data_IF_924721116326
#
_entry.id   IF_924721116326
#
_cell.length_a   1.000
_cell.length_b   1.000
_cell.length_c   1.000
_cell.angle_alpha   90.00
_cell.angle_beta   90.00
_cell.angle_gamma   90.00
#
_symmetry.space_group_name_H-M   'P 1'
#
loop_
_entity.id
_entity.type
_entity.pdbx_description
1 polymer ?
#
# COMPACT_ATOMS: atom_id res chain seq x y z
N UNK A 1 -7.34 -13.49 -21.03
CA UNK A 1 -7.04 -14.27 -22.40
C UNK A 1 -5.64 -15.06 -22.72
N UNK A 2 -5.42 -16.12 -23.06
CA UNK A 2 -4.29 -17.26 -23.53
C UNK A 2 -4.79 -17.34 -25.09
N UNK A 3 -4.04 -17.11 -25.74
CA UNK A 3 -3.55 -17.25 -26.89
C UNK A 3 -1.93 -18.12 -27.46
N UNK A 4 -2.48 -19.35 -28.06
CA UNK A 4 -1.21 -19.96 -28.62
C UNK A 4 -1.19 -19.99 -29.82
N UNK A 5 0.46 -19.24 -29.72
CA UNK A 5 0.41 -18.43 -31.48
C UNK A 5 1.19 -19.59 -31.87
N UNK A 6 1.29 -20.72 -31.71
CA UNK A 6 2.41 -21.63 -32.53
C UNK A 6 3.53 -21.68 -32.40
N UNK A 7 4.08 -22.76 -32.99
CA UNK A 7 5.64 -22.59 -34.02
C UNK A 7 6.27 -21.12 -34.47
N UNK A 8 6.87 -20.39 -33.70
CA UNK A 8 7.20 -19.44 -34.72
C UNK A 8 8.94 -18.99 -34.29
N UNK A 9 9.73 -18.02 -35.55
CA UNK A 9 11.29 -18.11 -35.39
C UNK A 9 11.55 -16.69 -34.40
N UNK A 10 12.28 -17.28 -33.44
CA UNK A 10 12.58 -16.15 -32.26
C UNK A 10 14.33 -16.01 -32.62
N UNK A 11 14.66 -15.59 -32.28
CA UNK A 11 15.99 -14.53 -32.46
C UNK A 11 16.84 -14.56 -30.87
N UNK A 12 17.87 -15.03 -30.86
CA UNK A 12 18.85 -15.10 -29.83
C UNK A 12 19.53 -13.82 -29.82
N UNK A 13 19.75 -13.25 -28.24
CA UNK A 13 21.04 -12.30 -28.23
C UNK A 13 22.12 -11.66 -29.21
N UNK A 14 22.55 -12.89 -29.99
CA UNK A 14 23.40 -12.75 -31.54
C UNK A 14 22.80 -12.76 -32.25
N UNK A 15 21.69 -12.61 -32.55
CA UNK A 15 20.63 -12.90 -33.95
C UNK A 15 20.41 -14.32 -34.61
N UNK A 16 20.87 -15.11 -33.96
CA UNK A 16 20.75 -16.44 -34.64
C UNK A 16 18.99 -16.79 -34.69
N UNK A 17 18.48 -17.11 -35.52
CA UNK A 17 17.01 -17.80 -35.55
C UNK A 17 16.95 -19.11 -35.03
N UNK A 18 15.98 -19.16 -33.90
CA UNK A 18 15.56 -20.49 -33.38
C UNK A 18 14.05 -21.07 -33.96
N UNK A 19 13.86 -22.12 -33.66
CA UNK A 19 12.47 -22.11 -33.66
C UNK A 19 11.71 -21.98 -32.10
N UNK A 20 10.78 -21.31 -31.81
CA UNK A 20 10.16 -21.30 -30.42
C UNK A 20 8.63 -21.09 -30.47
N UNK A 21 8.11 -22.14 -29.31
CA UNK A 21 6.15 -22.24 -29.41
C UNK A 21 6.17 -21.17 -28.52
N UNK A 22 5.36 -19.81 -29.07
CA UNK A 22 4.76 -18.83 -28.22
C UNK A 22 3.49 -18.80 -28.43
N UNK A 23 3.41 -18.35 -26.70
CA UNK A 23 1.90 -18.20 -25.57
C UNK A 23 1.58 -16.98 -25.71
N UNK A 24 0.73 -15.70 -25.99
CA UNK A 24 0.81 -14.84 -25.04
C UNK A 24 -0.44 -15.16 -24.31
N UNK A 25 -0.37 -14.13 -22.79
CA UNK A 25 -1.18 -14.43 -21.71
C UNK A 25 -1.52 -12.89 -21.68
N UNK A 26 -2.72 -12.39 -22.11
CA UNK A 26 -2.90 -11.03 -22.27
C UNK A 26 -4.28 -10.85 -20.89
N UNK A 27 -3.74 -10.01 -20.08
CA UNK A 27 -4.68 -9.92 -19.18
C UNK A 27 -5.15 -7.88 -18.76
N UNK A 28 -6.38 -7.79 -19.14
CA UNK A 28 -6.53 -6.59 -18.64
C UNK A 28 -7.41 -6.29 -17.41
N UNK A 29 -6.91 -5.34 -16.55
CA UNK A 29 -7.56 -5.36 -15.38
C UNK A 29 -8.23 -3.67 -15.67
N UNK A 30 -8.86 -3.17 -15.07
CA UNK A 30 -9.64 -2.23 -14.92
C UNK A 30 -10.33 -2.20 -12.65
N UNK A 31 -10.04 -0.84 -12.45
CA UNK A 31 -10.42 -0.64 -11.10
C UNK A 31 -11.67 0.23 -11.76
N UNK A 32 -12.67 -0.28 -10.62
CA UNK A 32 -14.51 0.29 -10.25
C UNK A 32 -14.00 1.13 -9.18
N UNK A 33 -13.95 2.68 -8.74
CA UNK A 33 -14.66 2.72 -7.64
C UNK A 33 -16.18 3.12 -7.24
N UNK A 34 -17.12 2.41 -6.81
CA UNK A 34 -18.25 2.67 -7.04
C UNK A 34 -18.76 3.87 -5.87
N UNK A 35 -18.05 3.89 -4.48
CA UNK A 35 -18.16 5.20 -3.76
C UNK A 35 -16.93 5.91 -3.46
N UNK A 36 -16.73 7.19 -3.73
CA UNK A 36 -15.69 7.98 -3.69
C UNK A 36 -15.16 7.98 -1.84
N UNK A 37 -16.43 8.05 -1.14
CA UNK A 37 -16.38 8.64 0.29
C UNK A 37 -16.00 7.70 1.28
N UNK A 38 -15.95 6.39 0.55
CA UNK A 38 -15.32 5.24 1.28
C UNK A 38 -13.88 5.19 0.97
N UNK A 39 -12.86 5.97 0.57
CA UNK A 39 -11.31 5.91 -0.23
C UNK A 39 -11.19 7.27 0.96
N UNK A 40 -10.39 7.18 1.83
CA UNK A 40 -9.51 8.13 2.53
C UNK A 40 -8.16 7.93 1.94
N UNK A 41 -7.63 9.34 1.39
CA UNK A 41 -5.55 9.49 1.33
C UNK A 41 -5.31 10.09 2.30
N UNK A 42 -4.31 10.09 3.03
CA UNK A 42 -3.57 11.10 3.38
C UNK A 42 -2.16 11.06 2.93
N UNK A 43 -2.01 12.04 1.95
CA UNK A 43 -1.25 12.74 1.49
C UNK A 43 -0.57 13.79 1.79
N UNK A 44 1.13 14.52 1.15
CA UNK A 44 1.89 15.54 1.78
C UNK A 44 2.17 15.09 3.48
N UNK A 45 2.68 13.86 3.45
CA UNK A 45 3.14 13.82 4.79
C UNK A 45 5.18 13.92 4.44
N UNK A 46 5.35 15.05 4.95
CA UNK A 46 6.79 15.23 5.16
C UNK A 46 7.63 14.61 5.29
N UNK A 47 7.96 13.40 4.42
CA UNK A 47 8.87 12.44 4.92
C UNK A 47 10.44 12.88 5.52
N UNK A 48 10.77 14.11 5.24
CA UNK A 48 12.27 14.81 5.78
C UNK A 48 12.15 15.18 7.73
N UNK A 49 10.96 15.76 7.75
CA UNK A 49 10.62 16.14 9.06
C UNK A 49 9.56 14.30 9.67
N UNK A 50 9.62 13.46 9.51
CA UNK A 50 8.97 12.47 9.93
C UNK A 50 10.17 11.78 11.24
N UNK A 51 10.23 12.50 12.40
CA UNK A 51 11.04 11.92 13.48
C UNK A 51 10.31 11.24 14.38
N UNK A 52 11.01 10.32 15.41
CA UNK A 52 10.46 9.05 16.16
C UNK A 52 9.84 10.14 17.02
N UNK A 53 10.18 11.06 17.66
CA UNK A 53 9.23 11.99 18.66
C UNK A 53 8.57 13.30 17.71
N UNK A 54 7.14 13.37 18.17
CA UNK A 54 6.27 14.07 17.48
C UNK A 54 6.19 15.63 17.38
N UNK A 55 7.36 15.79 18.07
CA UNK A 55 7.72 17.28 18.66
C UNK A 55 7.84 18.39 17.47
N UNK A 56 8.50 17.86 16.29
CA UNK A 56 8.72 18.79 15.17
C UNK A 56 7.90 18.40 13.69
N UNK A 57 7.04 17.08 13.65
CA UNK A 57 6.78 16.39 12.48
C UNK A 57 5.63 15.72 12.59
N UNK A 58 4.63 15.83 11.28
CA UNK A 58 3.55 15.38 11.04
C UNK A 58 3.43 14.14 12.31
N UNK A 59 2.29 14.01 12.79
CA UNK A 59 1.63 13.17 13.76
C UNK A 59 0.86 12.33 12.99
N UNK A 60 2.02 11.05 12.51
CA UNK A 60 1.05 9.90 11.97
C UNK A 60 -0.55 9.10 12.44
N UNK A 61 -0.07 9.31 13.76
CA UNK A 61 -1.59 8.23 14.53
C UNK A 61 -2.67 9.70 14.57
N UNK A 62 -2.41 11.13 14.52
CA UNK A 62 -3.41 12.05 14.56
C UNK A 62 -3.52 11.77 12.90
N UNK A 63 -3.18 11.76 12.33
CA UNK A 63 -3.61 11.77 10.68
C UNK A 63 -4.43 10.61 10.59
N UNK A 64 -4.20 9.65 11.04
CA UNK A 64 -5.10 8.03 10.79
C UNK A 64 -6.46 8.24 11.68
N UNK A 65 -5.81 8.73 13.01
CA UNK A 65 -7.52 9.12 13.64
C UNK A 65 -8.75 10.16 12.59
N UNK A 66 -8.07 10.89 11.89
CA UNK A 66 -8.72 11.80 11.45
C UNK A 66 -8.93 11.31 9.93
N UNK A 67 -8.38 10.56 9.49
CA UNK A 67 -8.34 9.91 8.21
C UNK A 67 -9.88 8.69 8.66
N UNK A 68 -10.30 8.37 9.73
CA UNK A 68 -10.60 6.87 10.43
C UNK A 68 -12.52 7.74 10.29
N UNK A 69 -12.58 8.86 10.87
CA UNK A 69 -13.54 9.50 11.70
C UNK A 69 -14.08 10.50 9.87
N UNK A 70 -13.67 10.25 9.26
CA UNK A 70 -14.02 10.31 7.35
C UNK A 70 -14.96 9.91 6.78
N UNK A 71 -14.37 8.20 6.78
CA UNK A 71 -15.38 7.43 6.48
C UNK A 71 -16.69 7.39 7.37
N UNK A 72 -17.47 7.44 5.97
CA UNK A 72 -19.29 7.33 6.40
C UNK A 72 -19.82 6.23 7.48
N UNK A 73 -18.96 5.24 7.38
CA UNK A 73 -19.42 3.89 8.24
C UNK A 73 -17.95 2.83 7.94
N UNK A 74 -17.64 3.17 9.38
CA UNK A 74 -16.50 2.18 10.07
C UNK A 74 -16.80 0.40 9.94
N UNK A 75 -17.80 0.11 9.99
CA UNK A 75 -18.61 -0.59 10.37
C UNK A 75 -19.31 -1.51 9.28
N UNK A 76 -19.19 -0.75 7.93
CA UNK A 76 -19.71 -1.43 6.61
C UNK A 76 -18.89 -1.52 6.03
N UNK A 77 -17.78 -2.81 5.90
CA UNK A 77 -16.72 -3.22 5.55
C UNK A 77 -15.69 -4.06 6.25
N UNK A 78 -14.26 -4.12 5.20
CA UNK A 78 -13.42 -3.82 6.00
C UNK A 78 -12.40 -2.98 5.39
N UNK A 79 -12.47 -2.47 6.52
CA UNK A 79 -11.89 -1.62 6.10
C UNK A 79 -9.92 -1.60 7.06
N UNK A 80 -9.16 -1.02 5.82
CA UNK A 80 -7.87 -1.13 5.90
C UNK A 80 -6.99 0.08 5.57
N UNK A 81 -5.68 0.24 6.55
CA UNK A 81 -5.00 0.52 6.00
C UNK A 81 -3.62 0.21 5.43
N UNK A 82 -2.66 1.25 3.94
CA UNK A 82 -2.04 0.79 3.03
C UNK A 82 -1.04 2.28 3.51
N UNK A 83 -0.15 1.17 4.13
CA UNK A 83 1.51 2.74 3.77
C UNK A 83 2.60 1.51 3.25
N UNK A 84 3.59 2.45 2.74
CA UNK A 84 4.89 1.89 2.24
C UNK A 84 5.78 1.71 3.63
N UNK A 85 6.90 1.34 3.12
CA UNK A 85 7.47 0.61 4.15
C UNK A 85 8.28 1.43 5.57
N UNK A 86 8.74 3.07 4.84
CA UNK A 86 9.23 4.09 5.65
C UNK A 86 8.47 4.72 6.34
N UNK A 87 7.03 4.97 5.76
CA UNK A 87 5.91 5.10 6.70
C UNK A 87 5.42 4.75 8.25
N UNK A 88 5.21 3.01 7.35
CA UNK A 88 5.16 2.42 8.78
C UNK A 88 6.50 1.95 9.87
N UNK A 89 7.72 2.23 9.32
CA UNK A 89 8.89 2.33 10.38
C UNK A 89 8.49 3.35 11.02
N UNK A 90 8.39 4.58 10.63
CA UNK A 90 7.89 5.82 11.12
C UNK A 90 7.17 5.47 12.42
N UNK A 91 5.84 5.64 12.29
CA UNK A 91 4.54 5.11 12.45
C UNK A 91 5.28 3.76 14.05
N UNK A 92 5.59 3.35 13.56
CA UNK A 92 5.83 1.55 14.61
C UNK A 92 7.06 2.55 15.85
N UNK A 93 7.70 3.81 15.43
CA UNK A 93 8.82 4.30 16.22
C UNK A 93 8.29 5.31 16.69
N UNK A 94 6.93 6.51 16.46
CA UNK A 94 6.71 7.35 17.14
C UNK A 94 5.72 6.86 17.94
N UNK A 95 5.11 5.53 18.13
CA UNK A 95 4.27 4.66 18.55
C UNK A 95 5.26 4.16 20.48
N UNK A 96 6.31 3.91 20.69
CA UNK A 96 7.01 3.85 21.16
C UNK A 96 7.58 4.40 21.92
N UNK A 97 7.46 5.84 21.32
CA UNK A 97 7.28 6.77 22.10
C UNK A 97 6.35 7.51 23.32
N UNK A 98 5.13 7.27 23.14
CA UNK A 98 3.57 7.42 23.57
C UNK A 98 3.46 6.64 24.50
N UNK A 99 2.90 7.04 25.84
CA UNK A 99 2.50 6.14 26.90
C UNK A 99 1.13 5.38 26.82
N UNK A 100 0.27 5.76 25.42
CA UNK A 100 -0.60 5.40 25.45
C UNK A 100 -2.02 4.77 24.52
N UNK A 101 -1.12 4.16 23.06
CA UNK A 101 -1.29 3.88 21.92
C UNK A 101 -2.10 2.62 21.68
N UNK A 102 -2.96 2.93 21.68
CA UNK A 102 -3.91 1.43 21.17
C UNK A 102 -3.24 0.87 19.72
N UNK A 103 -2.15 0.26 19.33
CA UNK A 103 -1.78 -0.48 18.74
C UNK A 103 -1.51 -1.94 18.91
N UNK A 104 -2.22 -2.88 18.71
CA UNK A 104 -2.09 -4.51 18.79
C UNK A 104 -1.42 -5.00 17.83
N UNK A 105 -0.98 -6.59 18.15
CA UNK A 105 -0.36 -6.72 16.87
C UNK A 105 -1.59 -8.08 16.78
N UNK A 106 -2.46 -8.42 16.47
CA UNK A 106 -3.51 -9.22 16.23
C UNK A 106 -3.31 -9.85 14.77
N UNK A 107 -3.82 -11.37 15.11
CA UNK A 107 -3.58 -12.27 13.96
C UNK A 107 -5.09 -12.43 12.73
N UNK A 108 -4.64 -11.45 11.92
CA UNK A 108 -5.13 -11.79 10.97
C UNK A 108 -5.26 -12.52 9.71
N UNK A 109 -6.22 -13.51 9.88
CA UNK A 109 -6.01 -14.48 8.87
C UNK A 109 -4.79 -15.85 8.69
N UNK A 110 -4.72 -15.78 9.84
CA UNK A 110 -3.30 -16.79 10.43
C UNK A 110 -1.78 -16.02 10.58
N UNK A 111 -1.73 -14.83 10.10
CA UNK A 111 -0.70 -14.15 9.77
C UNK A 111 -0.56 -12.48 11.07
N UNK A 112 0.37 -12.55 11.73
CA UNK A 112 0.34 -11.39 13.08
C UNK A 112 0.37 -9.89 11.94
N UNK A 113 -0.23 -9.20 11.81
CA UNK A 113 -0.52 -7.98 11.68
C UNK A 113 -0.48 -6.99 12.53
N UNK A 114 0.00 -5.83 12.49
CA UNK A 114 0.23 -4.15 12.94
C UNK A 114 -1.01 -4.11 12.86
N UNK A 115 -2.10 -3.73 13.79
CA UNK A 115 -3.49 -2.84 13.70
C UNK A 115 -3.59 -1.80 14.61
N UNK A 116 -4.13 -0.89 13.85
CA UNK A 116 -4.81 0.59 14.61
C UNK A 116 -5.75 0.75 15.03
N UNK A 117 -6.54 0.33 16.18
CA UNK A 117 -7.70 0.46 16.56
C UNK A 117 -8.51 -0.77 16.00
N UNK A 118 -7.79 -2.05 16.37
CA UNK A 118 -8.61 -2.90 15.11
C UNK A 118 -8.25 -2.97 13.67
N UNK A 119 -7.94 -1.87 13.26
CA UNK A 119 -7.77 -1.64 11.84
C UNK A 119 -6.90 -2.34 11.39
N UNK A 120 -6.76 -3.28 10.12
CA UNK A 120 -4.96 -3.72 9.84
C UNK A 120 -4.42 -2.97 9.18
N UNK A 121 -3.01 -3.16 9.12
CA UNK A 121 -1.89 -2.17 8.39
C UNK A 121 -1.60 -3.00 7.46
N UNK A 122 -1.70 -2.80 5.90
CA UNK A 122 -1.15 -3.54 4.90
C UNK A 122 0.50 -2.81 4.94
N UNK A 123 1.29 -3.44 4.74
CA UNK A 123 2.86 -3.17 4.16
C UNK A 123 2.44 -2.95 2.16
N UNK A 124 2.96 -1.91 1.76
CA UNK A 124 2.89 -1.54 0.16
C UNK A 124 4.55 -1.30 -0.10
N UNK A 125 5.08 -2.40 -0.88
CA UNK A 125 6.76 -1.66 -1.62
C UNK A 125 6.83 -0.82 -2.08
N UNK A 126 7.66 -0.12 -2.23
CA UNK A 126 8.54 1.45 -2.40
C UNK A 126 7.95 1.67 -3.82
N UNK A 127 7.79 0.32 -4.87
CA UNK A 127 7.91 0.46 -6.12
C UNK A 127 6.41 0.85 -6.23
N UNK A 128 5.71 0.39 -5.60
CA UNK A 128 3.95 0.77 -6.24
C UNK A 128 4.04 1.86 -5.24
N UNK A 129 4.11 2.48 -3.98
CA UNK A 129 3.63 3.34 -3.04
C UNK A 129 5.55 3.92 -2.77
N UNK A 130 6.29 4.91 -4.09
CA UNK A 130 7.37 5.32 -3.36
C UNK A 130 7.38 6.58 -2.48
N UNK A 131 8.47 6.66 -1.76
CA UNK A 131 8.57 7.63 -0.64
C UNK A 131 8.32 9.02 -1.14
N UNK A 132 8.91 9.19 -2.66
CA UNK A 132 8.80 10.58 -3.51
C UNK A 132 8.13 10.54 -4.71
N UNK A 133 6.85 11.01 -4.36
CA UNK A 133 5.53 10.75 -5.37
C UNK A 133 5.19 12.06 -5.56
N UNK A 134 5.18 12.89 -6.81
CA UNK A 134 4.72 13.77 -6.89
C UNK A 134 2.96 13.57 -7.14
N UNK A 135 2.37 14.44 -6.06
CA UNK A 135 1.41 14.21 -5.90
C UNK A 135 0.46 15.59 -7.15
N UNK A 136 0.09 14.39 -7.99
CA UNK A 136 -0.60 14.46 -9.06
C UNK A 136 -2.05 15.30 -8.13
N UNK A 137 -2.28 16.75 -8.77
CA UNK A 137 -3.59 18.09 -8.35
C UNK A 137 -4.67 17.48 -8.85
#
# INVERSE_FOLDING_TARGET
>A
SVENMGEQYAFDANGKRFRAEITEFAWDIGVAMYDPQRVVRIANIDSTKLTKKNTTGPDLLDLMIDALERLPDEQQGRVAFYMNDNTRSFLARQILNKDNVLLSQDEVAGRKCMTFRGVPIHRVGTDIMPNTGKILK
#
